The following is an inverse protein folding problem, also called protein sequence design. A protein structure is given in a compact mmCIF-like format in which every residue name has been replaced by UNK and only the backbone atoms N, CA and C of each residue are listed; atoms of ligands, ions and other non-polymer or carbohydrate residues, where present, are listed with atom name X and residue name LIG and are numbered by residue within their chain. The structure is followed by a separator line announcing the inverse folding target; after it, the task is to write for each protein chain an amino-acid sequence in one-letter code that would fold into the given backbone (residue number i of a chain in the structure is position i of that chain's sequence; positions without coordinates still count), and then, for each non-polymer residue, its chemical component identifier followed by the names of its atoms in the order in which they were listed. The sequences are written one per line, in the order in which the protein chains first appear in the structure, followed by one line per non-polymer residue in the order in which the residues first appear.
data_IF_241394896335
#
_entry.id   IF_241394896335
#
_cell.length_a   1.000
_cell.length_b   1.000
_cell.length_c   1.000
_cell.angle_alpha   90.00
_cell.angle_beta   90.00
_cell.angle_gamma   90.00
#
_symmetry.space_group_name_H-M   'P 1'
#
loop_
_entity.id
_entity.type
_entity.pdbx_description
1 polymer ?
#
# COMPACT_ATOMS: atom_id res chain seq x y z
N UNK A 1 -12.76 9.59 0.88
CA UNK A 1 -13.83 8.34 1.43
C UNK A 1 -13.54 8.39 2.64
N UNK A 2 -12.38 8.15 3.21
CA UNK A 2 -12.03 8.26 4.71
C UNK A 2 -13.10 9.34 5.65
N UNK A 3 -12.61 10.63 5.20
CA UNK A 3 -13.44 11.54 6.05
C UNK A 3 -15.22 11.35 6.03
N UNK A 4 -15.25 10.99 4.72
CA UNK A 4 -17.33 11.21 5.02
C UNK A 4 -17.55 9.83 5.52
N UNK A 5 -16.41 8.33 5.85
CA UNK A 5 -17.04 7.37 6.65
C UNK A 5 -16.31 7.61 8.05
N UNK A 6 -15.80 8.49 8.57
CA UNK A 6 -14.79 8.70 9.67
C UNK A 6 -13.59 7.05 9.68
N UNK A 7 -13.18 7.01 8.45
CA UNK A 7 -12.33 5.72 8.66
C UNK A 7 -10.63 6.44 8.97
N UNK A 8 -10.58 5.55 9.75
CA UNK A 8 -8.72 5.54 10.37
C UNK A 8 -7.92 5.00 8.99
N UNK A 9 -7.56 6.18 8.79
CA UNK A 9 -6.15 5.84 7.34
C UNK A 9 -5.04 4.81 8.07
N UNK A 10 -4.82 3.87 7.53
CA UNK A 10 -3.39 2.84 7.66
C UNK A 10 -2.43 3.41 7.17
N UNK A 11 -1.92 4.22 6.78
CA UNK A 11 0.06 4.44 5.67
C UNK A 11 0.80 3.40 5.99
N UNK A 12 0.94 2.74 5.05
CA UNK A 12 2.33 1.15 5.35
C UNK A 12 3.17 1.41 3.92
N UNK A 13 4.80 1.49 4.30
CA UNK A 13 5.32 0.85 3.57
C UNK A 13 6.13 -0.33 4.27
N UNK A 14 6.18 -0.86 2.94
CA UNK A 14 6.86 -2.20 3.08
C UNK A 14 8.37 -2.38 2.71
N UNK A 15 9.47 -2.41 3.70
CA UNK A 15 10.52 -1.90 2.98
C UNK A 15 11.20 -3.17 2.31
N UNK A 16 11.60 -3.07 1.47
CA UNK A 16 12.82 -4.31 0.03
C UNK A 16 13.84 -3.59 0.11
N UNK A 17 14.60 -4.93 0.00
CA UNK A 17 16.35 -4.63 -0.36
C UNK A 17 16.84 -3.34 -1.39
N UNK A 18 17.24 -2.55 -0.22
CA UNK A 18 17.70 -1.65 -1.19
C UNK A 18 16.90 -0.02 -0.91
N UNK A 19 15.72 -0.42 -0.31
CA UNK A 19 15.01 0.66 0.19
C UNK A 19 15.87 1.82 1.07
N UNK A 20 16.02 3.16 0.83
CA UNK A 20 16.53 4.17 1.47
C UNK A 20 15.04 4.25 2.41
N UNK A 21 15.72 4.36 3.94
CA UNK A 21 14.47 4.04 4.28
C UNK A 21 13.15 5.11 3.97
N UNK A 22 11.76 4.95 4.04
CA UNK A 22 11.03 5.74 3.72
C UNK A 22 10.57 6.29 5.55
N UNK A 23 11.24 7.68 5.40
CA UNK A 23 11.02 8.17 6.74
C UNK A 23 9.62 9.15 6.30
N UNK A 24 8.89 8.78 6.85
CA UNK A 24 7.33 9.88 7.43
C UNK A 24 7.82 10.98 6.91
N UNK A 25 7.34 11.67 6.12
CA UNK A 25 7.41 12.71 5.19
C UNK A 25 6.42 13.84 5.75
N UNK A 26 7.01 14.89 7.03
CA UNK A 26 6.02 15.80 7.12
C UNK A 26 5.05 16.31 6.47
N UNK A 27 5.34 16.49 4.95
CA UNK A 27 4.26 16.99 4.03
C UNK A 27 3.44 16.47 3.64
N UNK A 28 3.12 15.08 4.18
CA UNK A 28 1.73 14.35 4.87
C UNK A 28 0.68 14.63 5.25
N UNK A 29 1.02 15.59 6.53
CA UNK A 29 0.30 16.17 7.08
C UNK A 29 -0.59 17.07 6.46
N UNK A 30 0.45 18.05 5.48
CA UNK A 30 -1.00 18.76 5.03
C UNK A 30 -1.79 18.14 4.22
N UNK A 31 -1.53 17.15 3.70
CA UNK A 31 -1.98 16.50 2.52
C UNK A 31 -3.22 15.65 2.88
N UNK A 32 -3.14 14.86 4.63
CA UNK A 32 -4.14 14.44 4.88
C UNK A 32 -4.62 15.41 6.24
N UNK A 33 -4.70 16.45 6.04
CA UNK A 33 -5.36 17.26 7.12
C UNK A 33 -6.86 17.23 7.13
N UNK A 34 -7.58 16.75 8.63
CA UNK A 34 -8.98 16.52 8.39
C UNK A 34 -9.13 15.06 8.23
N UNK A 35 -7.75 13.91 7.88
CA UNK A 35 -8.38 12.57 7.76
C UNK A 35 -7.35 12.29 9.14
N UNK A 36 -7.89 11.21 9.64
CA UNK A 36 -7.81 10.13 11.14
C UNK A 36 -6.46 9.69 10.32
N UNK A 37 -5.37 9.33 10.46
CA UNK A 37 -4.34 8.55 9.71
C UNK A 37 -2.92 8.39 11.17
N UNK A 38 -2.82 7.32 10.07
CA UNK A 38 -1.26 7.04 10.84
C UNK A 38 -0.46 6.25 9.95
N UNK A 39 0.82 6.48 10.52
CA UNK A 39 2.02 5.78 9.09
C UNK A 39 3.02 5.09 10.13
N UNK A 40 2.96 3.52 8.80
CA UNK A 40 4.36 2.53 9.74
C UNK A 40 4.97 1.89 8.60
N UNK A 41 6.25 1.55 9.25
CA UNK A 41 7.10 0.76 7.90
C UNK A 41 7.26 -0.64 8.74
N UNK A 42 7.02 -1.32 7.32
CA UNK A 42 7.32 -2.90 7.75
C UNK A 42 8.87 -3.24 7.18
N UNK A 43 8.87 -4.51 7.80
CA UNK A 43 9.92 -5.40 6.98
C UNK A 43 9.34 -6.28 6.24
N UNK A 44 9.64 -6.39 5.43
CA UNK A 44 9.19 -7.63 4.14
C UNK A 44 9.68 -9.33 4.87
N UNK A 45 8.79 -9.87 5.29
CA UNK A 45 8.97 -11.40 5.86
C UNK A 45 9.01 -12.34 4.77
N UNK A 46 8.36 -11.67 3.95
CA UNK A 46 8.65 -12.99 2.64
C UNK A 46 8.33 -12.50 1.35
N UNK A 47 6.97 -12.07 1.27
CA UNK A 47 6.01 -11.23 0.09
C UNK A 47 5.55 -10.03 0.55
N UNK A 48 5.93 -8.85 -0.45
CA UNK A 48 5.05 -7.59 -0.24
C UNK A 48 3.20 -7.75 0.04
N UNK A 49 2.65 -8.69 -0.39
CA UNK A 49 1.06 -9.14 -0.49
C UNK A 49 1.03 -10.09 0.96
N UNK A 50 2.15 -10.73 1.35
CA UNK A 50 1.81 -11.72 2.60
C UNK A 50 2.17 -10.70 3.91
N UNK A 51 3.15 -9.79 3.60
CA UNK A 51 3.19 -8.78 4.54
C UNK A 51 2.34 -7.93 4.92
N UNK A 52 1.99 -7.30 3.82
CA UNK A 52 0.32 -6.80 3.74
C UNK A 52 -0.99 -7.48 4.56
N UNK A 53 -1.12 -8.32 3.87
CA UNK A 53 -2.04 -8.96 4.31
C UNK A 53 -2.04 -9.50 5.66
N UNK A 54 -1.14 -10.23 6.33
CA UNK A 54 -1.16 -10.54 7.52
C UNK A 54 -1.04 -8.97 8.50
N UNK A 55 -0.82 -8.01 8.45
CA UNK A 55 -0.65 -6.92 8.79
C UNK A 55 -2.24 -5.88 8.62
N UNK A 56 -2.81 -6.38 7.40
CA UNK A 56 -4.29 -6.02 7.46
C UNK A 56 -5.05 -7.00 8.89
N UNK A 57 -4.76 -8.12 8.84
CA UNK A 57 -5.55 -9.15 9.76
C UNK A 57 -4.90 -8.70 11.14
N UNK A 58 -3.96 -7.95 11.33
CA UNK A 58 -3.30 -7.41 12.77
C UNK A 58 -4.07 -6.19 12.90
N UNK A 59 -4.52 -5.65 11.99
CA UNK A 59 -5.42 -4.03 12.45
C UNK A 59 -6.54 -4.83 12.54
N UNK A 60 -7.36 -5.65 12.14
CA UNK A 60 -8.93 -6.03 11.24
C UNK A 60 -9.35 -4.81 10.60
N UNK A 61 -8.47 -4.60 9.55
CA UNK A 61 -8.96 -3.94 8.43
C UNK A 61 -9.56 -4.00 7.56
N UNK A 62 -10.89 -3.63 6.96
CA UNK A 62 -11.91 -3.57 6.38
C UNK A 62 -11.63 -3.47 4.81
N UNK A 63 -10.69 -2.57 4.16
CA UNK A 63 -10.20 -2.36 3.14
C UNK A 63 -8.98 -2.26 2.94
N UNK A 64 -8.01 -3.46 1.81
CA UNK A 64 -7.14 -2.63 1.53
C UNK A 64 -7.11 -1.79 0.03
N UNK A 65 -6.24 -0.65 0.02
CA UNK A 65 -6.18 -0.13 -0.70
C UNK A 65 -4.57 0.12 -1.61
N UNK A 66 -4.68 0.29 -2.42
CA UNK A 66 -2.95 0.01 -3.77
C UNK A 66 -3.16 1.20 -4.85
N UNK A 67 -2.37 2.05 -4.74
CA UNK A 67 -1.57 2.32 -5.78
C UNK A 67 -1.06 1.99 -6.94
N UNK A 68 -1.68 1.46 -7.85
CA UNK A 68 -1.13 0.95 -9.01
C UNK A 68 -0.28 2.23 -9.94
N UNK A 69 0.96 1.53 -9.54
CA UNK A 69 1.54 2.64 -10.94
C UNK A 69 2.12 1.97 -12.07
N UNK A 70 1.12 2.68 -13.51
CA UNK A 70 1.73 2.07 -14.67
C UNK A 70 2.95 1.96 -15.05
N UNK A 71 3.79 0.71 -14.99
CA UNK A 71 5.43 0.53 -15.54
C UNK A 71 4.91 1.30 -17.40
N UNK A 72 5.83 1.74 -17.66
CA UNK A 72 5.87 2.02 -19.22
C UNK A 72 5.87 0.49 -19.97
N UNK A 73 5.82 0.73 -21.51
CA UNK A 73 5.10 -0.68 -22.00
C UNK A 73 6.48 -1.40 -21.98
N UNK A 74 7.61 -1.07 -21.97
CA UNK A 74 9.17 -1.42 -22.13
C UNK A 74 9.18 -2.09 -21.02
N UNK A 75 9.11 -1.64 -19.54
CA UNK A 75 9.16 -2.63 -18.66
C UNK A 75 7.87 -3.45 -18.21
N UNK A 76 7.08 -3.65 -18.96
CA UNK A 76 6.09 -4.87 -19.07
C UNK A 76 6.93 -6.14 -19.43
N UNK A 77 7.42 -5.98 -20.77
CA UNK A 77 8.46 -7.27 -20.80
C UNK A 77 9.40 -7.70 -20.31
N UNK A 78 9.67 -7.27 -19.38
CA UNK A 78 10.54 -7.30 -18.85
C UNK A 78 10.26 -7.86 -17.38
N UNK A 79 9.65 -7.44 -17.11
CA UNK A 79 8.99 -7.49 -15.88
C UNK A 79 8.05 -8.67 -15.50
N UNK A 80 7.49 -9.92 -15.32
CA UNK A 80 6.79 -10.64 -15.01
C UNK A 80 6.27 -10.54 -14.14
N UNK A 81 5.29 -10.64 -14.10
CA UNK A 81 3.70 -10.44 -13.55
C UNK A 81 3.48 -10.43 -11.93
N UNK A 82 4.32 -10.04 -11.04
CA UNK A 82 4.62 -10.67 -9.88
C UNK A 82 3.20 -10.26 -8.92
N UNK A 83 2.42 -8.91 -9.37
CA UNK A 83 1.81 -7.94 -8.75
C UNK A 83 0.16 -9.23 -8.97
N UNK A 84 0.03 -9.81 -10.27
CA UNK A 84 -1.14 -10.19 -10.44
C UNK A 84 -1.24 -11.65 -10.16
N UNK A 85 -0.20 -12.79 -9.28
CA UNK A 85 0.06 -13.60 -8.67
C UNK A 85 -0.52 -13.47 -7.18
N UNK A 86 0.76 -12.53 -5.88
CA UNK A 86 0.88 -11.92 -5.23
C UNK A 86 -0.47 -11.73 -4.03
N UNK A 87 -1.09 -10.45 -5.62
CA UNK A 87 -2.86 -10.68 -4.79
C UNK A 87 -3.82 -10.80 -4.67
N UNK A 88 -3.45 -12.24 -5.18
CA UNK A 88 -4.35 -13.62 -5.37
C UNK A 88 -5.04 -13.49 -3.65
N UNK A 89 -3.76 -13.70 -2.95
CA UNK A 89 -3.67 -14.15 -1.24
C UNK A 89 -4.68 -12.81 -0.46
N UNK A 90 -5.38 -11.70 -0.96
CA UNK A 90 -5.47 -11.11 0.04
C UNK A 90 -6.54 -11.09 0.06
N UNK A 91 -7.24 -11.26 1.33
CA UNK A 91 -8.90 -11.52 1.71
C UNK A 91 -10.14 -10.89 1.75
N UNK A 92 -9.23 -9.48 1.49
CA UNK A 92 -9.81 -7.84 1.87
C UNK A 92 -10.45 -7.54 0.57
N UNK A 93 -11.49 -6.63 0.83
CA UNK A 93 -11.97 -6.00 -0.54
C UNK A 93 -10.48 -4.91 -1.01
N UNK A 94 -10.04 -5.14 -2.34
CA UNK A 94 -9.21 -4.59 -2.90
C UNK A 94 -9.96 -3.00 -3.39
N UNK A 95 -9.08 -1.98 -3.17
CA UNK A 95 -9.07 -0.78 -3.97
C UNK A 95 -8.01 -0.04 -4.40
N UNK A 96 -8.10 -0.59 -6.27
CA UNK A 96 -6.95 -0.20 -6.62
C UNK A 96 -7.12 1.13 -7.32
N UNK A 97 -5.87 1.88 -6.50
CA UNK A 97 -6.50 3.48 -7.43
C UNK A 97 -5.07 3.79 -8.97
N UNK A 98 -5.35 4.20 -9.78
CA UNK A 98 -4.64 4.07 -11.02
C UNK A 98 -4.15 5.49 -10.81
N UNK A 99 -2.92 5.98 -10.57
CA UNK A 99 -2.05 7.02 -10.87
C UNK A 99 -2.00 7.51 -12.50
N UNK A 100 -2.81 8.04 -12.56
CA UNK A 100 -2.74 8.89 -14.31
C UNK A 100 -1.60 10.16 -13.98
N UNK A 101 -0.14 9.65 -14.96
CA UNK A 101 0.30 10.98 -14.65
C UNK A 101 -0.14 11.52 -15.85
#
# INVERSE_FOLDING_TARGET
MCQRFNAHLYMVHVKTFGDSIFEYDPAMDIYLDGINYSYKALENESTVAVTLSNYCDYLGADALCMIHRQKTWFQRLFAKSITKEELFEINLPLLILNAHK
#
